data_IF_608912932555
#
_entry.id   IF_608912932555
#
_cell.length_a   1.000
_cell.length_b   1.000
_cell.length_c   1.000
_cell.angle_alpha   90.00
_cell.angle_beta   90.00
_cell.angle_gamma   90.00
#
_symmetry.space_group_name_H-M   'P 1'
#
loop_
_entity.id
_entity.type
_entity.pdbx_description
1 polymer ?
#
# COMPACT_ATOMS: atom_id res chain seq x y z
N UNK A 1 -15.61 -66.63 5.60
CA UNK A 1 -15.79 -65.60 4.12
C UNK A 1 -16.58 -64.25 4.91
N UNK A 2 -16.02 -63.27 5.70
CA UNK A 2 -16.34 -62.04 5.75
C UNK A 2 -15.15 -61.29 6.03
N UNK A 3 -15.14 -59.74 5.68
CA UNK A 3 -14.04 -58.98 5.98
C UNK A 3 -13.81 -58.50 7.31
N UNK A 4 -12.59 -57.90 7.60
CA UNK A 4 -12.00 -57.05 8.22
C UNK A 4 -12.41 -55.69 8.40
N UNK A 5 -12.61 -55.31 9.70
CA UNK A 5 -12.74 -53.61 9.98
C UNK A 5 -11.56 -53.19 9.83
N UNK A 6 -11.13 -51.87 9.09
CA UNK A 6 -10.26 -51.52 8.75
C UNK A 6 -10.57 -49.85 8.96
N UNK A 7 -10.69 -49.24 10.52
CA UNK A 7 -10.78 -48.43 10.63
C UNK A 7 -9.38 -47.25 10.58
N UNK A 8 -9.74 -46.37 9.97
CA UNK A 8 -8.60 -45.58 9.49
C UNK A 8 -8.63 -44.06 10.53
N UNK A 9 -7.70 -44.58 11.28
CA UNK A 9 -7.16 -43.12 12.37
C UNK A 9 -6.73 -42.23 11.66
N UNK A 10 -7.37 -41.03 11.57
CA UNK A 10 -7.36 -40.01 10.75
C UNK A 10 -6.59 -38.84 11.73
N UNK A 11 -4.35 -39.05 12.14
CA UNK A 11 -4.19 -38.40 11.98
C UNK A 11 -4.31 -37.20 12.48
N UNK A 12 -4.33 -36.32 13.33
CA UNK A 12 -4.39 -34.79 13.89
C UNK A 12 -3.13 -34.44 13.32
N UNK A 13 -3.12 -32.72 12.86
CA UNK A 13 -1.87 -32.71 12.46
C UNK A 13 -1.03 -31.75 13.47
N UNK A 14 0.11 -32.04 13.63
CA UNK A 14 1.18 -31.65 14.40
C UNK A 14 0.56 -30.07 15.20
N UNK A 15 0.90 -30.20 16.45
CA UNK A 15 0.55 -28.98 17.49
C UNK A 15 2.08 -28.18 17.00
N UNK A 16 2.33 -27.14 16.83
CA UNK A 16 3.00 -26.61 16.94
C UNK A 16 3.92 -26.10 17.71
N UNK A 17 5.02 -25.83 18.61
CA UNK A 17 5.74 -25.82 19.83
C UNK A 17 5.58 -24.75 20.14
N UNK A 18 5.49 -24.06 21.28
CA UNK A 18 5.23 -23.25 22.16
C UNK A 18 6.36 -22.27 22.03
N UNK A 19 7.46 -22.71 21.54
CA UNK A 19 8.82 -22.03 21.29
C UNK A 19 8.84 -20.83 19.96
N UNK A 20 7.91 -20.97 18.83
CA UNK A 20 7.73 -20.75 17.90
C UNK A 20 6.92 -18.94 17.89
N UNK A 21 6.19 -19.55 18.83
CA UNK A 21 4.79 -18.55 19.38
C UNK A 21 5.71 -17.44 20.34
N UNK A 22 6.74 -17.73 20.67
CA UNK A 22 7.34 -16.38 21.91
C UNK A 22 8.48 -15.87 20.84
N UNK A 23 8.92 -16.45 19.75
CA UNK A 23 9.82 -16.00 18.63
C UNK A 23 9.05 -14.49 17.60
N UNK A 24 7.91 -14.90 17.68
CA UNK A 24 7.40 -14.18 16.32
C UNK A 24 7.03 -13.01 18.05
N UNK A 25 6.45 -12.84 18.37
CA UNK A 25 5.98 -11.60 19.53
C UNK A 25 6.96 -10.77 19.67
N UNK A 26 8.08 -10.94 18.85
CA UNK A 26 10.02 -10.16 18.66
C UNK A 26 9.70 -9.90 17.36
N UNK A 27 8.90 -9.24 16.48
CA UNK A 27 9.13 -9.49 15.26
C UNK A 27 8.67 -8.21 14.90
N UNK A 28 9.59 -7.35 13.66
CA UNK A 28 9.11 -6.08 13.45
C UNK A 28 8.07 -6.26 12.32
N UNK A 29 7.39 -5.79 12.22
CA UNK A 29 6.73 -5.72 11.02
C UNK A 29 6.13 -4.16 10.32
N UNK A 30 5.93 -4.19 8.90
CA UNK A 30 5.52 -2.74 8.37
C UNK A 30 4.35 -3.27 7.53
N UNK A 31 3.73 -2.17 7.74
CA UNK A 31 2.06 -2.11 6.82
C UNK A 31 2.51 -0.88 5.81
N UNK A 32 2.32 -1.10 5.30
CA UNK A 32 2.05 -0.06 3.90
C UNK A 32 1.24 0.14 3.14
N UNK A 33 0.39 1.70 3.42
CA UNK A 33 -1.19 1.79 2.90
C UNK A 33 -0.17 2.47 0.72
N UNK A 34 -0.46 1.91 -0.05
CA UNK A 34 -0.52 2.34 -1.20
C UNK A 34 -1.90 2.75 -1.93
N UNK A 35 -1.71 3.78 -2.46
CA UNK A 35 -2.60 4.51 -3.49
C UNK A 35 -2.71 4.93 -4.77
N UNK A 36 -3.30 3.94 -5.77
CA UNK A 36 -3.09 4.07 -7.32
C UNK A 36 -4.40 4.99 -7.44
N UNK A 37 -4.13 5.62 -8.60
CA UNK A 37 -5.27 6.75 -8.88
C UNK A 37 -5.58 6.29 -10.28
N UNK A 38 -6.51 4.92 -10.64
CA UNK A 38 -7.19 4.04 -11.20
C UNK A 38 -7.92 2.74 -10.36
N UNK A 39 -8.90 2.51 -10.75
CA UNK A 39 -9.77 1.60 -10.51
C UNK A 39 -10.73 0.81 -11.45
N UNK A 40 -10.88 1.37 -12.54
CA UNK A 40 -11.81 1.35 -13.87
C UNK A 40 -11.30 0.37 -15.17
N UNK A 41 -9.70 0.54 -15.36
CA UNK A 41 -8.96 -0.21 -16.17
C UNK A 41 -8.72 -1.42 -15.50
N UNK A 42 -9.33 -2.14 -15.70
CA UNK A 42 -9.12 -4.02 -15.23
C UNK A 42 -7.61 -4.22 -15.24
N UNK A 43 -7.17 -3.88 -16.77
CA UNK A 43 -6.12 -4.82 -17.39
C UNK A 43 -4.71 -4.07 -16.60
N UNK A 44 -5.06 -3.14 -16.61
CA UNK A 44 -4.00 -2.20 -15.33
C UNK A 44 -3.61 -2.68 -14.18
N UNK A 45 -5.36 -2.67 -13.27
CA UNK A 45 -5.46 -2.69 -11.64
C UNK A 45 -4.95 -4.88 -11.57
N UNK A 46 -5.21 -5.64 -12.73
CA UNK A 46 -4.64 -7.05 -12.94
C UNK A 46 -3.06 -7.08 -12.85
N UNK A 47 -2.61 -6.29 -13.21
CA UNK A 47 -0.93 -6.20 -13.93
C UNK A 47 -0.60 -5.54 -12.30
N UNK A 48 -1.00 -4.74 -12.18
CA UNK A 48 -0.81 -4.32 -10.81
C UNK A 48 -0.61 -5.24 -9.38
N UNK A 49 -2.07 -6.16 -9.27
CA UNK A 49 -2.33 -7.47 -8.55
C UNK A 49 -1.45 -8.33 -8.80
N UNK A 50 -1.16 -8.18 -9.61
CA UNK A 50 -0.20 -9.68 -10.42
C UNK A 50 0.75 -9.32 -9.33
N UNK A 51 1.85 -8.33 -9.41
CA UNK A 51 2.87 -7.68 -9.12
C UNK A 51 2.82 -7.24 -7.57
N UNK A 52 1.64 -7.22 -6.91
CA UNK A 52 1.29 -7.15 -5.30
C UNK A 52 1.70 -8.92 -4.45
N UNK A 53 1.05 -9.72 -5.80
CA UNK A 53 1.53 -10.95 -5.37
C UNK A 53 3.08 -11.58 -5.71
N UNK A 54 3.77 -10.98 -6.18
CA UNK A 54 4.60 -11.41 -7.17
C UNK A 54 6.08 -12.32 -5.78
N UNK A 55 5.91 -11.67 -4.47
CA UNK A 55 6.35 -12.38 -3.28
C UNK A 55 5.53 -12.71 -2.34
N UNK A 56 5.65 -14.26 -1.71
CA UNK A 56 4.89 -14.62 -0.81
C UNK A 56 5.18 -13.88 0.59
N UNK A 57 6.58 -13.61 0.68
CA UNK A 57 6.78 -12.85 1.79
C UNK A 57 6.13 -11.52 2.64
N UNK A 58 4.94 -10.96 1.29
CA UNK A 58 4.50 -9.99 1.56
C UNK A 58 2.63 -10.27 1.33
N UNK A 59 2.35 -10.09 2.65
CA UNK A 59 0.89 -10.21 2.22
C UNK A 59 -0.05 -8.90 1.92
N UNK A 60 -1.12 -8.82 1.28
CA UNK A 60 -1.94 -7.95 0.35
C UNK A 60 -3.17 -8.36 1.30
N UNK A 61 -3.28 -7.47 2.49
CA UNK A 61 -4.71 -7.77 3.58
C UNK A 61 -5.58 -7.36 3.32
N UNK A 62 -5.57 -6.06 2.14
CA UNK A 62 -7.04 -5.89 1.88
C UNK A 62 -6.89 -5.05 0.32
N UNK A 63 -7.76 -4.86 -0.28
CA UNK A 63 -7.71 -4.16 -1.67
C UNK A 63 -9.41 -3.40 -1.62
N UNK A 64 -8.90 -1.97 -1.41
CA UNK A 64 -10.23 -0.74 -1.62
C UNK A 64 -10.32 -0.06 -2.48
N UNK A 65 -11.23 -0.57 -3.54
CA UNK A 65 -11.22 0.08 -5.08
C UNK A 65 -12.79 1.14 -4.88
N UNK A 66 -12.85 2.23 -5.56
CA UNK A 66 -13.47 2.79 -5.54
C UNK A 66 -13.53 3.58 -6.83
N UNK A 67 -14.53 3.42 -7.66
CA UNK A 67 -15.35 3.47 -9.09
C UNK A 67 -15.84 5.12 -9.19
N UNK A 68 -16.26 5.65 -8.43
CA UNK A 68 -16.24 7.08 -8.28
C UNK A 68 -15.23 7.81 -7.91
N UNK A 69 -14.21 7.55 -6.86
CA UNK A 69 -13.14 8.36 -6.76
C UNK A 69 -12.02 7.95 -7.96
N UNK A 70 -12.28 6.70 -8.58
CA UNK A 70 -11.27 6.62 -9.65
C UNK A 70 -9.70 6.16 -9.01
N UNK A 71 -9.90 5.37 -7.65
CA UNK A 71 -9.09 5.08 -6.97
C UNK A 71 -9.20 3.40 -6.21
N UNK A 72 -7.75 3.06 -6.50
CA UNK A 72 -7.54 2.02 -5.59
C UNK A 72 -6.37 2.37 -3.92
N UNK A 73 -7.11 1.35 -2.80
CA UNK A 73 -5.78 1.47 -1.85
C UNK A 73 -5.56 0.12 -1.82
N UNK A 74 -4.30 -0.26 -1.88
CA UNK A 74 -4.03 -1.72 -1.23
C UNK A 74 -3.30 -1.54 0.40
N UNK A 75 -3.65 -2.34 0.94
CA UNK A 75 -3.00 -2.18 2.59
C UNK A 75 -1.73 -3.75 2.44
N UNK A 76 -0.41 -4.17 2.02
CA UNK A 76 0.50 -4.62 2.48
C UNK A 76 1.29 -4.76 4.01
N UNK A 77 1.25 -5.93 4.24
CA UNK A 77 2.39 -6.23 5.04
C UNK A 77 3.67 -7.38 4.69
N UNK A 78 4.75 -7.04 5.93
CA UNK A 78 5.29 -7.94 5.41
C UNK A 78 6.31 -7.66 6.81
N UNK A 79 7.34 -8.58 7.07
CA UNK A 79 8.31 -7.99 7.99
C UNK A 79 10.03 -7.17 7.72
N UNK A 80 10.63 -6.99 8.47
CA UNK A 80 11.64 -6.11 7.87
C UNK A 80 13.03 -6.77 9.31
N UNK A 81 13.92 -6.86 8.74
CA UNK A 81 15.40 -7.23 9.31
C UNK A 81 15.69 -6.26 9.62
N UNK A 82 16.54 -5.52 10.39
CA UNK A 82 17.92 -4.40 10.74
C UNK A 82 19.26 -5.42 11.33
N UNK A 83 19.96 -4.45 10.99
CA UNK A 83 20.98 -5.04 11.71
C UNK A 83 21.63 -4.56 13.29
N UNK A 84 21.78 -5.70 13.93
CA UNK A 84 21.48 -5.49 15.20
C UNK A 84 22.37 -4.21 15.54
N UNK A 85 23.44 -3.90 15.34
CA UNK A 85 24.58 -2.97 15.35
C UNK A 85 24.53 -2.06 15.30
N UNK A 86 24.29 -1.19 14.29
CA UNK A 86 23.39 -0.30 13.03
C UNK A 86 22.55 0.52 13.23
N UNK A 87 21.68 -0.63 13.49
CA UNK A 87 19.81 -0.37 13.54
C UNK A 87 19.53 -0.33 11.83
N UNK A 88 20.48 -0.36 10.82
CA UNK A 88 20.06 -0.12 9.60
C UNK A 88 19.08 -1.23 8.81
N UNK A 89 18.01 -0.87 8.37
CA UNK A 89 17.23 -1.69 7.54
C UNK A 89 18.27 -2.46 6.10
N UNK A 90 17.91 -3.49 6.39
CA UNK A 90 19.11 -4.81 5.67
C UNK A 90 18.28 -5.46 4.82
N UNK A 91 16.98 -5.40 4.89
CA UNK A 91 15.77 -6.42 4.21
C UNK A 91 14.80 -5.96 4.17
N UNK A 92 13.68 -5.88 3.33
CA UNK A 92 12.56 -5.80 3.41
C UNK A 92 11.58 -6.21 1.97
N UNK A 93 10.91 -7.62 2.15
CA UNK A 93 10.83 -7.75 1.20
C UNK A 93 9.31 -6.72 0.39
N UNK A 94 8.57 -6.00 1.23
CA UNK A 94 7.64 -4.99 0.59
C UNK A 94 8.18 -3.91 -0.03
N UNK A 95 9.48 -3.65 0.49
CA UNK A 95 10.29 -2.22 -0.62
C UNK A 95 10.41 -2.62 -1.95
N UNK A 96 10.33 -4.27 -2.65
CA UNK A 96 10.66 -5.07 -3.50
C UNK A 96 9.53 -4.94 -4.35
N UNK A 97 8.26 -5.55 -3.61
CA UNK A 97 6.75 -6.05 -4.23
C UNK A 97 6.39 -4.37 -4.86
N UNK A 98 7.10 -3.08 -3.62
CA UNK A 98 6.12 -1.61 -3.78
C UNK A 98 6.52 -1.39 -5.37
N UNK A 99 7.70 -1.14 -5.42
CA UNK A 99 8.73 -1.03 -7.04
C UNK A 99 8.27 -1.70 -7.77
N UNK A 100 7.72 -2.88 -7.90
CA UNK A 100 7.08 -3.78 -8.74
C UNK A 100 5.73 -3.28 -9.03
N UNK A 101 4.95 -2.79 -8.39
CA UNK A 101 3.37 -2.41 -8.39
C UNK A 101 3.25 -1.16 -8.67
N UNK A 102 4.51 -0.27 -8.92
CA UNK A 102 4.74 1.21 -8.95
C UNK A 102 5.15 0.95 -10.38
N UNK A 103 6.01 0.22 -10.82
CA UNK A 103 6.76 0.29 -12.39
C UNK A 103 5.13 -0.81 -13.14
N UNK A 104 4.64 -1.42 -12.52
CA UNK A 104 3.39 -1.92 -13.44
C UNK A 104 2.41 -0.79 -13.28
N UNK A 105 1.78 -0.50 -12.25
CA UNK A 105 1.29 1.30 -12.62
C UNK A 105 1.82 2.43 -13.47
N UNK A 106 2.70 2.59 -13.60
CA UNK A 106 3.02 3.62 -14.30
C UNK A 106 3.28 2.95 -15.77
N UNK A 107 3.59 1.80 -16.31
CA UNK A 107 3.38 1.44 -17.52
C UNK A 107 2.08 1.12 -17.80
N UNK A 108 0.96 1.02 -17.06
CA UNK A 108 -0.18 0.88 -17.86
C UNK A 108 -1.28 2.02 -17.53
N UNK A 109 -0.62 2.98 -16.51
CA UNK A 109 -2.19 4.11 -16.23
C UNK A 109 -1.47 4.80 -16.90
N UNK A 110 -2.16 5.95 -17.88
CA UNK A 110 -2.17 7.26 -18.34
C UNK A 110 -2.58 8.67 -17.39
N UNK A 111 -2.15 8.79 -16.49
CA UNK A 111 -2.68 10.17 -15.73
C UNK A 111 -3.10 10.92 -16.62
N UNK A 112 -3.23 11.39 -17.49
CA UNK A 112 -3.92 12.48 -18.54
C UNK A 112 -4.81 11.72 -18.64
N UNK A 113 -5.76 10.90 -18.84
CA UNK A 113 -6.76 10.27 -19.31
C UNK A 113 -7.49 10.09 -17.81
N UNK A 114 -6.79 9.72 -16.97
CA UNK A 114 -7.33 9.88 -15.56
C UNK A 114 -8.08 10.88 -15.80
N UNK A 115 -9.76 10.52 -14.95
CA UNK A 115 -10.63 11.59 -14.15
C UNK A 115 -11.53 10.64 -13.12
N UNK A 116 -11.52 11.25 -11.91
CA UNK A 116 -12.06 11.14 -10.48
C UNK A 116 -13.05 11.83 -9.59
N UNK A 117 -13.93 11.48 -9.05
CA UNK A 117 -13.95 12.91 -8.20
C UNK A 117 -12.89 13.11 -6.62
N UNK A 118 -12.30 12.25 -6.88
CA UNK A 118 -10.63 12.05 -6.01
C UNK A 118 -9.62 12.96 -6.09
N UNK A 119 -9.14 14.36 -5.72
CA UNK A 119 -8.25 14.76 -5.73
C UNK A 119 -7.05 13.99 -5.73
N UNK A 120 -6.10 13.80 -6.99
CA UNK A 120 -4.92 13.10 -7.21
C UNK A 120 -3.85 13.58 -7.74
N UNK A 121 -2.33 13.56 -7.11
CA UNK A 121 -1.37 14.19 -7.74
C UNK A 121 -0.74 13.55 -8.53
N UNK A 122 -0.80 11.98 -8.73
CA UNK A 122 -0.01 11.06 -9.85
C UNK A 122 -0.68 9.55 -10.02
N UNK A 123 -0.10 8.87 -10.79
CA UNK A 123 -0.77 7.31 -10.83
C UNK A 123 -0.13 6.67 -9.64
N UNK A 124 1.07 6.67 -9.13
CA UNK A 124 0.88 6.53 -7.46
C UNK A 124 0.66 8.14 -6.65
N UNK A 125 -0.34 7.98 -6.05
CA UNK A 125 -1.16 9.58 -5.27
C UNK A 125 -0.42 9.44 -3.96
N UNK A 126 -0.35 8.40 -3.47
CA UNK A 126 0.30 8.54 -2.27
C UNK A 126 1.17 7.34 -1.19
N UNK A 127 1.49 6.93 -0.88
CA UNK A 127 2.56 5.73 -0.02
C UNK A 127 2.56 6.47 1.47
N UNK A 128 1.94 5.47 2.76
CA UNK A 128 2.24 5.80 3.64
C UNK A 128 2.50 4.17 4.49
N UNK A 129 3.53 4.19 5.72
CA UNK A 129 4.19 3.09 6.11
C UNK A 129 3.57 3.78 7.74
N UNK A 130 3.60 2.36 8.50
CA UNK A 130 3.17 2.19 9.68
C UNK A 130 3.76 0.64 10.02
N UNK A 131 4.10 1.52 11.58
CA UNK A 131 5.01 0.32 12.29
C UNK A 131 4.16 -1.01 12.94
N UNK A 132 4.41 -1.91 13.02
CA UNK A 132 3.82 -3.00 13.45
C UNK A 132 4.40 -3.97 14.70
N UNK A 133 4.04 -4.73 15.49
CA UNK A 133 4.82 -5.64 16.35
C UNK A 133 5.97 -4.76 16.92
N UNK A 134 7.12 -4.84 17.17
CA UNK A 134 8.26 -4.64 17.67
C UNK A 134 8.76 -3.14 16.46
N UNK A 135 8.12 -3.02 15.45
CA UNK A 135 8.80 -2.05 14.61
C UNK A 135 8.40 -0.97 15.18
N UNK A 136 9.57 0.35 15.14
CA UNK A 136 9.66 1.46 15.67
C UNK A 136 9.17 2.19 14.59
N UNK A 137 8.79 3.94 15.15
CA UNK A 137 8.31 5.01 14.05
C UNK A 137 9.79 5.15 13.18
N UNK A 138 10.79 5.05 13.55
CA UNK A 138 12.46 5.18 13.20
C UNK A 138 12.44 4.12 11.50
N UNK A 139 12.01 2.87 12.01
CA UNK A 139 11.86 1.69 11.32
C UNK A 139 10.76 2.18 9.78
N UNK A 140 10.17 2.90 10.27
CA UNK A 140 8.82 3.42 9.07
C UNK A 140 9.49 4.40 8.20
N UNK A 141 10.28 5.27 8.63
CA UNK A 141 10.45 6.53 8.14
C UNK A 141 11.52 5.90 7.41
N UNK A 142 12.44 5.12 7.84
CA UNK A 142 13.98 4.75 7.35
C UNK A 142 13.28 3.87 5.65
N UNK A 143 11.97 3.00 5.99
CA UNK A 143 11.52 2.30 4.92
C UNK A 143 11.25 3.19 3.90
N UNK A 144 10.63 4.49 4.43
CA UNK A 144 9.42 5.46 3.27
C UNK A 144 10.42 6.42 2.61
N UNK A 145 11.75 6.44 3.12
CA UNK A 145 12.80 7.34 2.63
C UNK A 145 13.56 6.74 1.53
N UNK A 146 13.92 5.32 2.03
CA UNK A 146 14.38 4.27 0.93
C UNK A 146 13.10 4.08 -0.57
N UNK A 147 12.02 3.67 0.08
CA UNK A 147 11.38 3.88 -1.22
C UNK A 147 11.24 5.01 -1.87
N UNK A 148 11.66 6.06 -1.55
CA UNK A 148 11.49 7.71 -1.94
C UNK A 148 12.43 7.47 -2.96
N UNK A 149 13.46 7.14 -2.81
CA UNK A 149 14.74 7.40 -3.13
C UNK A 149 14.46 5.83 -4.51
N UNK A 150 14.47 5.09 -4.58
CA UNK A 150 14.07 4.41 -5.46
C UNK A 150 13.11 4.72 -6.47
N UNK A 151 12.02 5.63 -5.56
CA UNK A 151 10.70 6.25 -6.81
C UNK A 151 11.29 6.89 -7.31
N UNK A 152 12.13 7.99 -6.84
CA UNK A 152 13.38 9.33 -7.58
C UNK A 152 13.93 8.89 -8.20
N UNK A 153 15.05 8.07 -8.28
CA UNK A 153 16.28 7.55 -9.22
C UNK A 153 15.41 6.48 -10.07
N UNK A 154 14.90 5.26 -9.87
CA UNK A 154 14.63 4.41 -10.84
C UNK A 154 13.78 4.52 -11.65
N UNK A 155 12.20 5.10 -11.06
CA UNK A 155 11.28 5.47 -11.68
C UNK A 155 11.46 6.90 -12.18
N UNK A 156 11.86 7.98 -12.12
CA UNK A 156 12.16 9.42 -12.57
C UNK A 156 10.98 9.97 -12.11
N UNK A 157 10.49 9.79 -11.18
CA UNK A 157 8.91 10.92 -11.06
C UNK A 157 9.29 11.32 -9.32
N UNK A 158 8.88 12.92 -9.29
CA UNK A 158 8.88 13.26 -8.63
C UNK A 158 8.30 12.87 -7.10
N UNK A 159 9.11 12.72 -5.55
CA UNK A 159 8.49 12.16 -4.48
C UNK A 159 8.77 13.97 -3.60
N UNK A 160 7.48 13.86 -2.96
CA UNK A 160 7.41 14.65 -1.52
C UNK A 160 6.87 14.11 -0.85
N UNK A 161 8.41 13.99 0.47
CA UNK A 161 8.38 12.71 1.90
C UNK A 161 7.32 14.39 2.87
N UNK A 162 6.38 13.84 3.44
CA UNK A 162 5.64 14.57 4.32
C UNK A 162 5.20 13.94 5.64
N UNK A 163 4.82 14.51 6.23
CA UNK A 163 4.75 14.55 8.31
C UNK A 163 5.81 14.33 8.85
N UNK A 164 5.72 13.07 8.71
CA UNK A 164 7.59 12.40 9.80
C UNK A 164 8.49 11.91 9.19
N UNK A 165 8.57 11.65 8.22
CA UNK A 165 9.66 11.33 7.33
C UNK A 165 10.23 12.45 6.42
N UNK A 166 9.41 13.95 6.59
CA UNK A 166 9.89 15.06 6.15
C UNK A 166 10.60 16.02 7.32
N UNK A 167 11.74 16.70 6.67
CA UNK A 167 12.87 17.06 7.47
C UNK A 167 11.86 18.23 8.74
N UNK A 168 10.49 18.73 7.86
CA UNK A 168 10.18 19.99 9.16
C UNK A 168 9.12 19.52 9.09
N UNK A 169 8.32 18.40 9.18
CA UNK A 169 6.99 17.62 9.95
C UNK A 169 5.99 18.34 8.88
N UNK A 170 6.09 18.84 7.78
CA UNK A 170 5.30 19.34 6.69
C UNK A 170 4.24 18.30 6.50
N UNK A 171 2.57 18.97 6.78
CA UNK A 171 1.86 18.08 6.19
C UNK A 171 1.51 18.00 4.38
N UNK A 172 0.92 16.72 4.38
CA UNK A 172 0.52 16.30 2.86
C UNK A 172 -0.27 17.67 2.56
N UNK A 173 -1.58 18.16 3.16
CA UNK A 173 -2.48 19.11 2.57
C UNK A 173 -0.94 20.39 2.52
N UNK A 174 -0.16 20.83 3.20
CA UNK A 174 0.73 21.79 2.96
C UNK A 174 1.25 21.51 1.57
N UNK A 175 1.84 20.32 1.48
CA UNK A 175 2.51 20.39 -0.04
C UNK A 175 2.09 20.41 -1.10
N UNK A 176 0.88 19.60 -1.25
CA UNK A 176 -0.39 19.90 -2.15
C UNK A 176 -0.75 21.34 -2.40
N UNK A 177 -0.57 22.00 -1.68
CA UNK A 177 -1.10 23.45 -1.68
C UNK A 177 -0.14 24.52 -2.09
N UNK A 178 1.30 24.24 -1.63
CA UNK A 178 2.38 24.49 -1.91
C UNK A 178 3.07 24.19 -3.97
N UNK A 179 1.96 22.72 -4.25
CA UNK A 179 2.57 22.66 -5.40
C UNK A 179 1.19 23.26 -6.19
N UNK A 180 0.29 24.05 -6.27
CA UNK A 180 -0.70 24.62 -6.29
C UNK A 180 -2.05 23.65 -6.79
N UNK A 181 -1.84 22.45 -6.17
CA UNK A 181 -2.88 21.37 -6.19
C UNK A 181 -4.27 21.12 -5.83
N UNK A 182 -4.03 22.57 -4.83
CA UNK A 182 -5.55 23.06 -4.01
C UNK A 182 -5.66 24.59 -4.97
N UNK A 183 -6.65 25.06 -5.74
CA UNK A 183 -7.30 26.50 -6.18
C UNK A 183 -8.11 26.75 -5.14
N UNK A 184 -8.39 27.52 -4.46
CA UNK A 184 -9.81 28.15 -4.11
C UNK A 184 -10.61 28.53 -4.67
N UNK A 185 -11.79 27.89 -5.04
CA UNK A 185 -13.04 28.53 -5.53
C UNK A 185 -13.21 29.91 -5.30
N UNK A 186 -13.54 30.64 -5.99
CA UNK A 186 -14.10 32.28 -6.06
C UNK A 186 -14.97 32.46 -4.50
N UNK A 187 -15.30 31.38 -4.12
CA UNK A 187 -16.63 31.26 -2.59
C UNK A 187 -15.62 30.91 -1.71
N UNK A 188 -14.67 30.25 -2.13
CA UNK A 188 -13.65 29.83 -0.44
C UNK A 188 -14.13 28.45 0.17
N UNK A 189 -15.31 27.66 -0.85
CA UNK A 189 -15.96 26.54 0.05
C UNK A 189 -15.68 24.93 -1.14
N UNK A 190 -15.07 25.35 -2.08
CA UNK A 190 -14.78 23.77 -2.59
C UNK A 190 -13.53 24.47 -3.53
N UNK A 191 -12.87 23.41 -3.19
CA UNK A 191 -11.49 22.78 -3.83
C UNK A 191 -11.50 22.13 -5.17
N UNK A 192 -11.08 23.07 -5.81
CA UNK A 192 -10.53 22.55 -7.62
C UNK A 192 -9.05 22.11 -7.50
N UNK A 193 -9.48 21.04 -7.97
CA UNK A 193 -7.07 21.12 -8.46
C UNK A 193 -7.04 20.78 -9.93
N UNK A 194 -6.31 21.25 -10.45
CA UNK A 194 -5.37 21.36 -11.41
C UNK A 194 -4.14 20.52 -11.98
N UNK A 195 -4.16 19.63 -12.90
CA UNK A 195 -2.89 18.75 -13.38
C UNK A 195 -1.30 19.70 -12.49
N UNK A 196 -0.93 19.15 -12.31
CA UNK A 196 0.93 19.61 -12.17
C UNK A 196 1.18 20.56 -13.18
N UNK A 197 1.85 21.40 -13.01
CA UNK A 197 2.85 22.10 -14.15
C UNK A 197 3.54 20.84 -14.26
N UNK A 198 3.99 21.39 -15.60
CA UNK A 198 5.62 20.62 -15.84
C UNK A 198 6.90 20.68 -15.25
N UNK A 199 7.46 22.22 -14.88
CA UNK A 199 8.25 22.34 -14.04
C UNK A 199 7.58 22.77 -12.21
N UNK A 200 7.89 21.90 -11.34
CA UNK A 200 7.28 22.25 -10.17
C UNK A 200 7.59 23.52 -9.60
N UNK A 201 6.83 23.93 -8.44
CA UNK A 201 7.02 25.38 -8.06
C UNK A 201 7.44 25.43 -6.73
N UNK A 202 7.68 23.99 -6.20
CA UNK A 202 8.61 23.85 -4.86
C UNK A 202 9.79 22.30 -5.38
N UNK A 203 11.05 22.20 -5.10
CA UNK A 203 11.93 20.91 -5.38
C UNK A 203 11.53 20.08 -4.82
N UNK A 204 11.35 18.61 -5.72
CA UNK A 204 11.32 17.43 -4.77
C UNK A 204 12.05 16.84 -3.81
N UNK A 205 11.50 15.84 -2.90
CA UNK A 205 12.69 15.37 -1.61
C UNK A 205 13.75 14.40 -2.56
N UNK A 206 12.88 14.26 -3.40
CA UNK A 206 14.14 12.80 -4.26
C UNK A 206 12.90 12.64 -6.08
N UNK A 207 14.20 12.72 -6.53
CA UNK A 207 13.23 12.19 -8.17
C UNK A 207 13.49 13.77 -8.48
N UNK A 208 13.12 13.79 -9.90
CA UNK A 208 13.42 15.24 -11.24
C UNK A 208 12.45 16.00 -10.49
N UNK A 209 12.79 17.52 -10.67
CA UNK A 209 11.78 18.69 -10.38
C UNK A 209 11.09 18.45 -11.80
N UNK A 210 11.39 17.99 -12.93
CA UNK A 210 10.27 18.16 -13.95
C UNK A 210 8.96 16.95 -13.89
N UNK A 211 8.56 17.11 -14.17
CA UNK A 211 7.23 15.88 -13.86
C UNK A 211 6.32 15.62 -15.37
N UNK A 212 6.31 14.46 -15.21
CA UNK A 212 5.69 13.80 -16.66
C UNK A 212 4.31 14.09 -16.67
N UNK A 213 3.61 14.40 -17.11
CA UNK A 213 1.83 14.70 -17.19
C UNK A 213 0.98 13.14 -16.75
N UNK A 214 2.01 12.65 -17.91
CA UNK A 214 1.09 11.13 -17.89
C UNK A 214 1.66 10.27 -16.37
N UNK A 215 2.83 10.44 -15.28
CA UNK A 215 3.17 9.83 -14.13
C UNK A 215 2.46 10.98 -12.97
N UNK A 216 2.52 12.11 -12.77
CA UNK A 216 2.36 13.21 -11.71
C UNK A 216 3.65 12.85 -11.07
N UNK A 217 2.96 13.58 -9.64
CA UNK A 217 4.27 13.35 -8.53
C UNK A 217 3.25 12.35 -7.08
N UNK A 218 4.63 11.17 -6.53
CA UNK A 218 4.05 10.91 -5.28
C UNK A 218 4.39 11.73 -4.26
N UNK A 219 3.48 11.44 -3.37
CA UNK A 219 3.65 11.71 -1.60
C UNK A 219 3.94 10.49 -0.86
N UNK A 220 5.05 10.77 -0.03
CA UNK A 220 5.35 9.63 1.04
C UNK A 220 5.71 9.87 2.09
N UNK A 221 4.36 9.38 2.95
CA UNK A 221 4.28 9.68 4.64
C UNK A 221 5.36 8.79 5.27
N UNK A 222 5.44 9.29 6.63
CA UNK A 222 5.53 9.05 7.98
C UNK A 222 3.82 9.19 8.46
N UNK A 223 3.24 8.18 9.43
CA UNK A 223 2.43 8.03 9.94
C UNK A 223 2.51 7.46 11.34
N UNK A 224 2.01 8.15 12.63
CA UNK A 224 1.56 7.17 13.70
C UNK A 224 -0.02 6.93 13.65
N UNK A 225 -0.52 5.25 14.24
CA UNK A 225 -1.71 4.89 13.52
C UNK A 225 -2.97 6.21 14.30
N UNK A 226 -3.56 6.65 14.00
CA UNK A 226 -4.33 7.75 13.95
C UNK A 226 -5.73 7.04 14.84
N UNK A 227 -5.98 5.83 14.58
CA UNK A 227 -6.89 5.43 15.21
C UNK A 227 -6.13 3.47 15.72
N UNK A 228 -6.67 3.09 16.98
CA UNK A 228 -6.39 1.79 17.54
C UNK A 228 -7.08 1.20 16.67
N UNK A 229 -6.54 0.10 15.76
CA UNK A 229 -6.87 -1.18 15.54
C UNK A 229 -7.44 -1.84 16.73
N UNK A 230 -8.74 -1.70 16.35
CA UNK A 230 -9.94 -2.57 17.32
C UNK A 230 -8.99 -3.58 18.30
N UNK A 231 -9.00 -3.86 19.35
CA UNK A 231 -8.03 -5.04 20.43
C UNK A 231 -8.59 -6.67 19.69
N UNK A 232 -9.89 -6.50 18.81
CA UNK A 232 -10.13 -7.68 17.31
C UNK A 232 -9.59 -8.12 16.54
N UNK A 233 -8.43 -7.46 16.20
CA UNK A 233 -7.74 -7.54 15.52
C UNK A 233 -6.34 -8.65 15.59
N UNK A 234 -6.13 -8.25 16.44
CA UNK A 234 -4.68 -9.11 17.50
C UNK A 234 -4.23 -10.17 16.99
N UNK A 235 -5.51 -10.93 16.13
CA UNK A 235 -5.78 -12.08 15.67
C UNK A 235 -4.72 -12.35 14.30
N UNK A 236 -4.93 -10.90 13.38
CA UNK A 236 -4.61 -10.86 11.96
C UNK A 236 -2.98 -11.31 11.80
N UNK A 237 -1.89 -10.28 12.43
CA UNK A 237 -0.42 -10.72 12.68
C UNK A 237 -0.50 -12.25 12.71
N UNK A 238 -1.26 -13.11 13.43
CA UNK A 238 -0.75 -14.41 13.36
C UNK A 238 -1.42 -15.36 12.66
N UNK A 239 -2.36 -14.47 11.89
CA UNK A 239 -3.17 -15.30 10.83
C UNK A 239 -2.48 -15.72 9.37
N UNK A 240 -1.78 -13.79 9.58
CA UNK A 240 -0.94 -13.32 7.98
C UNK A 240 0.16 -14.31 7.75
N UNK A 241 1.17 -14.80 9.12
CA UNK A 241 2.21 -15.22 8.90
C UNK A 241 1.80 -16.97 8.70
N UNK A 242 0.52 -17.34 9.58
CA UNK A 242 -0.09 -18.88 9.05
C UNK A 242 -0.55 -18.80 7.93
N UNK A 243 -0.88 -17.95 6.83
CA UNK A 243 -0.85 -17.96 5.09
C UNK A 243 0.00 -17.90 4.52
N UNK A 244 1.03 -17.01 5.06
CA UNK A 244 2.49 -17.43 4.31
C UNK A 244 3.38 -18.02 4.68
N UNK A 245 3.12 -18.76 5.23
CA UNK A 245 4.11 -20.01 6.05
C UNK A 245 3.55 -21.02 5.46
N UNK A 246 2.37 -21.27 5.40
CA UNK A 246 1.78 -22.56 5.01
C UNK A 246 0.93 -22.81 3.65
N UNK A 247 1.56 -21.27 3.12
CA UNK A 247 0.96 -21.63 1.06
C UNK A 247 2.54 -21.83 0.91
N UNK A 248 2.76 -23.40 0.67
CA UNK A 248 3.14 -23.96 -0.18
C UNK A 248 2.19 -23.01 -2.00
N UNK A 249 2.94 -23.65 -2.88
CA UNK A 249 2.68 -23.40 -4.05
C UNK A 249 0.91 -23.67 -4.28
N UNK A 250 -0.04 -22.75 -4.26
CA UNK A 250 -1.44 -23.08 -4.73
C UNK A 250 -2.92 -22.30 -3.86
N UNK A 251 -2.56 -21.54 -2.75
CA UNK A 251 -4.01 -21.48 -2.02
C UNK A 251 -3.71 -20.08 -1.20
N UNK A 252 -4.06 -18.96 -1.82
CA UNK A 252 -4.35 -17.72 -1.45
C UNK A 252 -5.78 -17.44 -2.11
N UNK A 253 -6.81 -18.06 -1.08
CA UNK A 253 -8.29 -17.10 -0.93
C UNK A 253 -7.79 -15.70 -0.59
N UNK A 254 -8.34 -14.73 -1.11
CA UNK A 254 -9.24 -13.76 -0.93
C UNK A 254 -10.06 -13.80 0.05
N UNK A 255 -10.35 -13.07 0.84
CA UNK A 255 -11.61 -12.91 1.67
C UNK A 255 -12.07 -11.51 0.66
N UNK A 256 -13.23 -12.29 -0.13
CA UNK A 256 -14.15 -11.13 -0.84
C UNK A 256 -14.67 -10.36 -0.18
N UNK A 257 -14.82 -9.00 -0.41
CA UNK A 257 -15.78 -8.18 0.26
C UNK A 257 -16.72 -7.90 -0.58
N UNK A 258 -17.70 -9.52 -0.59
CA UNK A 258 -19.14 -9.51 -1.85
C UNK A 258 -20.45 -8.98 -0.69
N UNK A 259 -20.54 -8.12 -0.03
CA UNK A 259 -21.63 -7.41 0.23
C UNK A 259 -22.05 -6.20 0.61
N UNK A 260 -20.91 -5.00 -0.07
CA UNK A 260 -21.05 -3.81 -0.41
C UNK A 260 -21.48 -3.37 -2.20
N UNK A 261 -22.24 -4.09 -2.88
CA UNK A 261 -22.97 -3.61 -4.61
C UNK A 261 -24.08 -3.64 -3.96
N UNK A 262 -25.16 -3.41 -3.20
CA UNK A 262 -27.01 -3.33 -3.38
C UNK A 262 -27.50 -2.07 -4.01
N UNK A 263 -27.04 -1.22 -4.47
CA UNK A 263 -27.35 0.04 -4.66
C UNK A 263 -28.06 -0.02 -6.22
N UNK A 264 -29.05 -0.81 -6.99
CA UNK A 264 -29.79 -0.33 -8.33
C UNK A 264 -29.78 0.85 -8.85
N UNK A 265 -29.05 0.78 -9.43
CA UNK A 265 -28.98 1.70 -11.09
C UNK A 265 -30.05 1.40 -12.26
N UNK A 266 -31.25 1.07 -11.96
CA UNK A 266 -32.67 0.82 -13.04
C UNK A 266 -33.75 1.51 -12.22
N UNK A 267 -34.21 3.04 -13.12
CA UNK A 267 -35.64 3.44 -12.87
C UNK A 267 -35.88 4.77 -12.73
N UNK A 268 -35.48 5.37 -13.99
CA UNK A 268 -36.44 6.64 -13.99
C UNK A 268 -36.42 6.88 -15.40
N UNK A 269 -37.78 6.29 -16.54
CA UNK A 269 -37.98 6.94 -17.59
C UNK A 269 -39.60 6.67 -17.27
N UNK A 270 -40.04 7.47 -17.75
CA UNK A 270 -41.40 8.01 -17.64
C UNK A 270 -42.57 7.34 -16.46
#
# INVERSE_FOLDING_TARGET
MEPDHANKVLSSPPALEAKDNLSMMHSKFICCKLYISESRNTMAIDAIDSAARSDPQVAVLSKFEDCLYNRVRYTLVSYIVNDSSTDELIYSPIRKVLMAMMESAFSTINLELHSGAHPRMGVNDDLSFHPLGQATMEDAVRLAKLVASDIGNDLQVPVFLYAAAHPTGKSVGAIRRELGYYRPNYMGSQWSGSMLPDVLPISPDEGPSNVSSERGATTCERKGWGAPIGASSCTLPWRLHRDCMLAGPGSCQCLSSSDCCGADCSRSRT
#
